data_IF_808174787428
#
_entry.id   IF_808174787428
#
_cell.length_a   1.000
_cell.length_b   1.000
_cell.length_c   1.000
_cell.angle_alpha   90.00
_cell.angle_beta   90.00
_cell.angle_gamma   90.00
#
_symmetry.space_group_name_H-M   'P 1'
#
loop_
_entity.id
_entity.type
_entity.pdbx_description
1 polymer ?
#
# COMPACT_ATOMS: atom_id res chain seq x y z
N UNK A 1 -13.55 15.79 2.15
CA UNK A 1 -12.57 15.50 3.31
C UNK A 1 -11.30 15.88 2.29
N UNK A 2 -11.30 16.60 2.04
CA UNK A 2 -10.20 16.92 1.28
C UNK A 2 -8.80 17.91 1.92
N UNK A 3 -8.90 18.38 3.05
CA UNK A 3 -8.48 19.31 3.34
C UNK A 3 -6.74 19.04 3.95
N UNK A 4 -6.65 17.28 4.34
CA UNK A 4 -5.54 16.56 4.52
C UNK A 4 -4.63 16.36 3.57
N UNK A 5 -4.72 16.21 2.45
CA UNK A 5 -4.20 16.34 1.38
C UNK A 5 -4.06 17.43 0.76
N UNK A 6 -4.81 18.16 0.89
CA UNK A 6 -4.06 19.72 0.53
C UNK A 6 -2.83 20.24 1.31
N UNK A 7 -2.85 20.12 2.40
CA UNK A 7 -2.14 20.73 3.70
C UNK A 7 -0.65 19.59 3.34
N UNK A 8 -0.89 18.51 2.89
CA UNK A 8 0.63 17.45 2.83
C UNK A 8 0.83 18.49 1.23
N UNK A 9 -0.07 18.06 0.09
CA UNK A 9 0.79 18.97 -0.36
C UNK A 9 1.57 20.43 -0.60
N UNK A 10 0.67 21.46 -0.16
CA UNK A 10 1.25 22.47 0.47
C UNK A 10 2.58 22.61 0.57
N UNK A 11 2.75 21.64 1.93
CA UNK A 11 3.62 21.25 2.42
C UNK A 11 5.30 20.66 1.71
N UNK A 12 4.70 19.99 0.61
CA UNK A 12 5.77 19.17 0.16
C UNK A 12 6.16 20.32 -1.42
N UNK A 13 5.26 21.15 -1.63
CA UNK A 13 5.49 22.59 -2.58
C UNK A 13 6.86 23.65 -1.86
N UNK A 14 7.08 23.54 -0.74
CA UNK A 14 7.96 24.28 0.17
C UNK A 14 9.20 23.65 0.26
N UNK A 15 8.93 22.50 -0.17
CA UNK A 15 10.59 21.44 0.30
C UNK A 15 11.46 21.59 -0.92
N UNK A 16 12.52 21.39 -0.71
CA UNK A 16 13.20 21.12 -2.01
C UNK A 16 13.32 19.84 -2.93
N UNK A 17 13.68 19.90 -3.95
CA UNK A 17 13.59 18.74 -4.91
C UNK A 17 14.31 18.01 -4.01
N UNK A 18 13.52 16.25 -4.84
CA UNK A 18 14.56 15.45 -3.70
C UNK A 18 13.62 14.29 -3.65
N UNK A 19 14.04 13.29 -2.60
CA UNK A 19 13.37 12.20 -2.25
C UNK A 19 13.12 11.98 -0.70
N UNK A 20 11.98 11.89 -0.64
CA UNK A 20 11.33 11.87 0.98
C UNK A 20 10.45 10.98 1.45
N UNK A 21 10.76 10.72 2.85
CA UNK A 21 9.85 9.56 3.47
C UNK A 21 8.68 10.01 4.28
N UNK A 22 7.44 10.27 4.47
CA UNK A 22 6.67 9.82 5.26
C UNK A 22 6.26 8.81 6.34
N UNK A 23 6.62 9.03 7.72
CA UNK A 23 6.60 8.12 8.52
C UNK A 23 5.61 8.35 9.67
N UNK A 24 4.81 7.24 10.22
CA UNK A 24 4.19 7.53 11.18
C UNK A 24 4.97 6.97 12.46
N UNK A 25 5.04 7.84 13.68
CA UNK A 25 5.80 7.62 14.94
C UNK A 25 4.68 6.42 15.58
N UNK A 26 5.34 5.38 15.19
CA UNK A 26 4.57 4.02 16.08
C UNK A 26 4.14 4.56 17.98
N UNK A 27 4.66 5.17 18.66
CA UNK A 27 4.75 5.38 19.60
C UNK A 27 3.36 6.63 19.86
N UNK A 28 3.59 7.57 19.02
CA UNK A 28 2.89 8.62 19.06
C UNK A 28 1.75 8.88 18.00
N UNK A 29 0.58 9.79 18.31
CA UNK A 29 -0.41 10.04 16.84
C UNK A 29 0.29 11.76 16.01
N UNK A 30 1.37 10.66 15.29
CA UNK A 30 2.43 12.25 14.68
C UNK A 30 2.87 11.62 13.20
N UNK A 31 3.23 12.24 12.45
CA UNK A 31 3.60 11.74 11.31
C UNK A 31 4.85 12.93 11.06
N UNK A 32 5.70 12.73 10.25
CA UNK A 32 7.04 13.25 10.02
C UNK A 32 7.23 12.87 8.40
N UNK A 33 7.69 14.23 8.05
CA UNK A 33 8.87 13.76 6.97
C UNK A 33 10.11 14.08 7.00
N UNK A 34 11.03 12.84 6.38
CA UNK A 34 12.52 12.69 6.41
C UNK A 34 12.85 13.01 4.78
N UNK A 35 14.12 13.74 4.82
CA UNK A 35 14.72 13.79 3.62
C UNK A 35 15.97 12.62 3.46
N UNK A 36 15.61 11.98 2.28
CA UNK A 36 16.32 10.52 1.93
C UNK A 36 17.55 11.13 0.60
N UNK A 37 18.50 10.68 0.75
CA UNK A 37 19.73 10.36 -0.62
C UNK A 37 18.80 9.48 -1.75
N UNK A 38 19.39 10.18 -3.14
CA UNK A 38 18.16 9.37 -4.26
C UNK A 38 18.78 8.36 -4.22
N UNK A 39 19.51 7.65 -3.99
CA UNK A 39 19.65 6.28 -4.08
C UNK A 39 18.56 5.05 -2.82
N UNK A 40 17.94 5.96 -1.82
CA UNK A 40 17.24 5.31 -0.77
C UNK A 40 16.25 4.36 -0.58
N UNK A 41 15.68 4.36 -2.22
CA UNK A 41 15.07 3.31 -2.93
C UNK A 41 15.14 2.70 -3.68
N UNK A 42 16.62 2.37 -4.28
CA UNK A 42 17.08 1.57 -5.23
C UNK A 42 17.40 0.13 -4.69
N UNK A 43 16.81 -0.60 -4.98
CA UNK A 43 17.31 -2.02 -4.62
C UNK A 43 18.03 -2.60 -5.23
N UNK A 44 19.19 -2.68 -5.49
CA UNK A 44 20.44 -3.49 -5.56
C UNK A 44 20.37 -5.00 -5.22
N UNK A 45 18.94 -4.92 -4.70
CA UNK A 45 18.26 -6.24 -4.09
C UNK A 45 18.01 -6.70 -5.58
N UNK A 46 18.53 -8.03 -5.53
CA UNK A 46 17.92 -9.26 -6.86
C UNK A 46 16.60 -9.65 -6.40
N UNK A 47 15.68 -9.48 -6.59
CA UNK A 47 14.31 -10.39 -5.92
C UNK A 47 14.65 -11.82 -6.15
N UNK A 48 15.75 -12.78 -5.14
CA UNK A 48 15.70 -13.55 -5.17
C UNK A 48 14.09 -14.71 -5.09
N UNK A 49 13.75 -15.41 -6.65
CA UNK A 49 12.60 -15.96 -6.14
C UNK A 49 12.58 -16.70 -5.50
N UNK A 50 11.02 -16.33 -4.71
CA UNK A 50 11.07 -17.02 -3.21
C UNK A 50 10.62 -18.75 -4.05
N UNK A 51 11.72 -20.13 -3.37
CA UNK A 51 11.20 -21.42 -3.54
C UNK A 51 9.60 -21.42 -3.49
N UNK A 52 9.35 -22.55 -4.85
CA UNK A 52 7.78 -22.43 -4.86
C UNK A 52 7.19 -22.72 -4.11
N UNK A 53 7.51 -23.45 -2.91
CA UNK A 53 7.06 -24.34 -1.81
C UNK A 53 6.66 -23.16 -0.97
N UNK A 54 7.02 -21.85 -0.81
CA UNK A 54 6.08 -21.01 0.15
C UNK A 54 5.45 -19.94 -0.56
N UNK A 55 5.24 -20.25 -1.96
CA UNK A 55 4.07 -19.13 -2.33
C UNK A 55 3.14 -19.81 -1.90
N UNK A 56 1.97 -18.88 -0.62
CA UNK A 56 0.94 -18.92 -0.15
C UNK A 56 0.03 -18.81 -1.12
N UNK A 57 -1.36 -19.84 -1.89
CA UNK A 57 -1.84 -19.57 -3.54
C UNK A 57 -2.71 -18.67 -3.09
N UNK A 58 -3.13 -17.89 -4.61
CA UNK A 58 -3.96 -16.99 -3.51
C UNK A 58 -5.60 -17.42 -3.71
N UNK A 59 -6.59 -16.96 -2.78
CA UNK A 59 -7.79 -17.08 -2.15
C UNK A 59 -8.34 -17.60 -3.69
N UNK A 60 -9.17 -18.66 -3.89
CA UNK A 60 -9.96 -18.77 -5.09
C UNK A 60 -11.31 -18.11 -4.37
N UNK A 61 -11.46 -17.25 -5.76
CA UNK A 61 -12.55 -16.25 -5.72
C UNK A 61 -14.07 -17.43 -6.16
N UNK A 62 -14.39 -18.13 -4.90
CA UNK A 62 -15.33 -18.84 -4.90
C UNK A 62 -16.42 -19.05 -3.61
N UNK A 63 -16.51 -17.89 -3.28
CA UNK A 63 -17.99 -17.79 -2.44
C UNK A 63 -18.33 -16.43 -2.59
N UNK A 64 -19.21 -16.03 -3.39
CA UNK A 64 -20.13 -15.56 -3.58
C UNK A 64 -21.44 -15.27 -4.93
N UNK A 65 -21.29 -16.65 -5.43
CA UNK A 65 -22.53 -16.91 -6.74
C UNK A 65 -23.54 -17.23 -6.31
N UNK A 66 -24.09 -17.12 -5.27
CA UNK A 66 -25.45 -17.78 -4.80
C UNK A 66 -26.42 -16.90 -6.10
N UNK A 67 -26.62 -17.49 -7.31
CA UNK A 67 -27.47 -16.67 -8.52
C UNK A 67 -29.04 -17.43 -8.09
N UNK A 68 -30.17 -16.61 -7.92
CA UNK A 68 -31.67 -16.65 -7.40
C UNK A 68 -32.33 -17.93 -8.39
N UNK A 69 -33.83 -18.00 -7.70
CA UNK A 69 -35.02 -18.82 -7.75
C UNK A 69 -35.40 -19.59 -8.85
N UNK A 70 -36.09 -20.58 -8.73
CA UNK A 70 -37.19 -20.84 -9.81
C UNK A 70 -37.17 -22.55 -9.61
N UNK A 71 -37.93 -23.24 -8.40
CA UNK A 71 -39.37 -24.02 -8.37
C UNK A 71 -39.45 -25.23 -9.10
N UNK A 72 -39.72 -26.44 -8.33
CA UNK A 72 -40.92 -27.36 -9.05
C UNK A 72 -40.92 -28.45 -8.08
N UNK A 73 -42.34 -28.78 -7.78
CA UNK A 73 -43.35 -29.99 -6.75
C UNK A 73 -42.95 -30.95 -6.66
N UNK A 74 -43.00 -31.51 -5.27
CA UNK A 74 -43.30 -32.99 -4.93
C UNK A 74 -44.58 -32.85 -4.10
#
# INVERSE_FOLDING_TARGET
MWGIVKSIVDLCLKLNEGKYVFVKDPSKPQVRIYEVPTDAFENDYVEEPLPEEEQVPPPTEEETAAKPDEEKDV
#
